data_IF_199725867293
#
_entry.id   IF_199725867293
#
_cell.length_a   1.000
_cell.length_b   1.000
_cell.length_c   1.000
_cell.angle_alpha   90.00
_cell.angle_beta   90.00
_cell.angle_gamma   90.00
#
_symmetry.space_group_name_H-M   'P 1'
#
loop_
_entity.id
_entity.type
_entity.pdbx_description
1 polymer ?
#
# COMPACT_ATOMS: atom_id res chain seq x y z
N UNK A 1 9.80 -7.62 -6.72
CA UNK A 1 10.12 -9.00 -6.59
C UNK A 1 9.44 -9.49 -7.91
N UNK A 2 8.86 -9.37 -8.72
CA UNK A 2 8.30 -10.13 -10.14
C UNK A 2 10.03 -9.91 -10.99
N UNK A 3 10.90 -9.25 -11.00
CA UNK A 3 12.04 -9.59 -12.37
C UNK A 3 12.90 -10.36 -11.82
N UNK A 4 12.74 -10.12 -10.07
CA UNK A 4 14.20 -11.04 -9.51
C UNK A 4 13.46 -12.19 -9.35
N UNK A 5 12.27 -12.61 -9.17
CA UNK A 5 11.89 -14.47 -9.08
C UNK A 5 11.58 -14.44 -10.61
N UNK A 6 11.40 -13.87 -11.39
CA UNK A 6 11.16 -14.44 -12.91
C UNK A 6 13.11 -14.38 -13.45
N UNK A 7 13.96 -14.16 -12.98
CA UNK A 7 15.42 -14.43 -13.54
C UNK A 7 16.18 -15.57 -12.38
N UNK A 8 15.26 -15.97 -10.80
CA UNK A 8 15.64 -16.95 -10.63
C UNK A 8 15.28 -18.02 -10.70
N UNK A 9 13.68 -18.07 -11.19
CA UNK A 9 13.16 -19.00 -12.46
C UNK A 9 13.85 -19.59 -13.88
N UNK A 10 13.95 -18.46 -14.04
CA UNK A 10 15.33 -18.43 -15.59
C UNK A 10 16.74 -18.73 -15.59
N UNK A 11 16.87 -18.87 -14.39
CA UNK A 11 18.45 -19.74 -14.68
C UNK A 11 19.11 -20.55 -13.87
N UNK A 12 17.77 -21.08 -12.83
CA UNK A 12 17.60 -22.21 -12.00
C UNK A 12 16.18 -22.88 -12.02
N UNK A 13 15.67 -23.33 -10.91
CA UNK A 13 14.36 -23.73 -10.98
C UNK A 13 13.17 -23.07 -10.00
N UNK A 14 11.65 -23.42 -10.58
CA UNK A 14 10.75 -22.44 -9.30
C UNK A 14 10.91 -23.06 -8.11
N UNK A 15 11.42 -24.30 -7.71
CA UNK A 15 11.50 -24.49 -6.12
C UNK A 15 12.58 -23.76 -5.42
N UNK A 16 13.51 -23.30 -6.62
CA UNK A 16 14.55 -22.47 -5.80
C UNK A 16 14.30 -20.91 -5.33
N UNK A 17 13.24 -20.46 -6.27
CA UNK A 17 12.36 -18.87 -5.88
C UNK A 17 11.79 -19.37 -4.59
N UNK A 18 11.04 -20.14 -3.79
CA UNK A 18 10.67 -20.23 -3.09
C UNK A 18 11.39 -20.49 -2.07
N UNK A 19 13.08 -21.22 -1.57
CA UNK A 19 13.53 -21.37 -0.49
C UNK A 19 14.65 -19.91 -0.51
N UNK A 20 15.07 -19.16 -1.77
CA UNK A 20 15.74 -17.95 -1.51
C UNK A 20 14.51 -16.80 -1.11
N UNK A 21 13.31 -16.63 -1.37
CA UNK A 21 12.41 -15.86 -1.29
C UNK A 21 12.24 -16.16 0.75
N UNK A 22 11.89 -17.47 1.26
CA UNK A 22 11.80 -18.07 2.56
C UNK A 22 12.79 -17.47 3.57
N UNK A 23 14.13 -17.71 2.60
CA UNK A 23 15.36 -17.35 3.59
C UNK A 23 15.38 -16.03 3.76
N UNK A 24 15.70 -15.04 2.49
CA UNK A 24 15.53 -13.92 3.04
C UNK A 24 14.40 -13.22 3.53
N UNK A 25 13.41 -13.39 3.80
CA UNK A 25 12.26 -13.87 4.65
C UNK A 25 12.77 -13.75 6.66
N UNK A 26 13.24 -14.71 6.72
CA UNK A 26 13.70 -15.39 7.53
C UNK A 26 15.01 -14.25 7.92
N UNK A 27 16.03 -14.56 7.16
CA UNK A 27 17.02 -12.69 7.80
C UNK A 27 16.46 -11.91 7.91
N UNK A 28 15.22 -11.25 7.16
CA UNK A 28 14.57 -10.05 7.54
C UNK A 28 14.09 -9.89 8.77
N UNK A 29 13.43 -11.06 9.30
CA UNK A 29 12.83 -11.63 11.00
C UNK A 29 13.98 -11.49 12.04
N UNK A 30 14.66 -12.21 11.09
CA UNK A 30 16.28 -12.07 12.55
C UNK A 30 17.00 -10.49 12.80
N UNK A 31 17.06 -9.79 11.21
CA UNK A 31 17.35 -8.53 11.62
C UNK A 31 16.41 -7.64 11.98
N UNK A 32 14.82 -7.79 12.16
CA UNK A 32 14.06 -6.63 12.58
C UNK A 32 13.71 -7.13 14.30
N UNK A 33 14.16 -8.63 14.83
CA UNK A 33 14.00 -9.05 15.90
C UNK A 33 15.25 -8.37 16.97
N UNK A 34 16.34 -8.10 15.91
CA UNK A 34 17.81 -7.52 16.65
C UNK A 34 17.62 -6.17 16.81
N UNK A 35 17.15 -5.30 15.64
CA UNK A 35 17.15 -4.08 15.24
C UNK A 35 15.84 -2.88 15.89
N UNK A 36 14.18 -3.63 16.00
CA UNK A 36 13.43 -3.48 16.70
C UNK A 36 13.20 -3.20 17.71
N UNK A 37 12.80 -1.77 18.52
CA UNK A 37 12.81 -1.13 19.73
C UNK A 37 11.52 -0.69 19.86
N UNK A 38 11.06 -1.29 20.70
CA UNK A 38 9.50 -0.41 20.90
C UNK A 38 9.63 1.22 21.75
N UNK A 39 9.86 2.23 21.55
CA UNK A 39 9.55 3.62 22.19
C UNK A 39 10.01 3.76 23.94
N UNK A 40 9.26 2.42 24.10
CA UNK A 40 9.05 2.40 25.62
C UNK A 40 10.52 1.53 26.24
N UNK A 41 11.25 1.16 25.06
CA UNK A 41 12.83 0.54 25.64
C UNK A 41 13.88 1.57 24.86
N UNK A 42 13.42 2.39 24.25
CA UNK A 42 14.88 2.67 23.20
C UNK A 42 15.85 3.74 24.21
N UNK A 43 17.07 2.99 24.58
CA UNK A 43 17.73 3.76 25.55
C UNK A 43 18.32 4.95 24.49
N UNK A 44 18.08 6.49 24.91
CA UNK A 44 18.43 7.80 24.14
C UNK A 44 17.56 8.97 23.76
N UNK A 45 16.33 8.32 24.25
CA UNK A 45 14.84 9.75 23.90
C UNK A 45 15.32 10.01 25.09
N UNK A 46 15.57 11.29 24.79
CA UNK A 46 15.24 12.71 25.73
C UNK A 46 13.96 12.53 26.85
N UNK A 47 13.91 12.66 27.25
CA UNK A 47 12.43 12.53 28.49
C UNK A 47 11.18 13.07 28.15
N UNK A 48 11.67 14.26 27.42
CA UNK A 48 10.56 15.32 26.83
C UNK A 48 10.53 14.47 25.11
N UNK A 49 11.05 13.88 24.71
CA UNK A 49 10.51 13.26 23.04
C UNK A 49 9.78 11.82 23.84
N UNK A 50 10.06 10.70 24.93
CA UNK A 50 9.35 9.79 25.28
C UNK A 50 8.07 10.18 25.96
N UNK A 51 7.98 11.71 26.67
CA UNK A 51 6.81 12.19 26.60
C UNK A 51 5.65 12.06 26.10
N UNK A 52 6.20 13.12 24.73
CA UNK A 52 5.64 13.89 23.51
C UNK A 52 5.03 12.16 23.11
N UNK A 53 5.58 11.45 22.61
CA UNK A 53 5.49 10.18 22.10
C UNK A 53 4.60 9.45 22.79
N UNK A 54 4.53 9.31 24.22
CA UNK A 54 3.69 8.51 24.82
C UNK A 54 2.24 9.28 24.60
N UNK A 55 2.17 11.09 24.76
CA UNK A 55 1.12 11.28 24.57
C UNK A 55 0.03 11.50 23.42
N UNK A 56 1.50 11.44 22.51
CA UNK A 56 0.55 11.18 20.65
C UNK A 56 0.24 9.47 20.67
N UNK A 57 0.41 8.23 21.20
CA UNK A 57 0.23 6.94 21.76
C UNK A 57 -0.97 7.49 22.23
N UNK A 58 -1.62 8.07 23.51
CA UNK A 58 -2.27 8.06 24.35
C UNK A 58 -3.62 8.68 22.87
N UNK A 59 -4.34 7.69 22.24
CA UNK A 59 -5.23 7.74 22.06
C UNK A 59 -6.31 7.58 23.40
N UNK A 60 -6.85 9.11 23.21
CA UNK A 60 -7.73 8.85 24.27
C UNK A 60 -8.79 7.42 24.26
N UNK A 61 -8.20 6.41 24.58
CA UNK A 61 -9.39 5.22 24.87
C UNK A 61 -10.52 6.00 26.04
N UNK A 62 -11.06 5.78 25.33
CA UNK A 62 -12.60 6.27 25.90
C UNK A 62 -12.82 5.00 26.82
N UNK A 63 -12.92 5.77 27.92
CA UNK A 63 -13.07 5.06 29.04
C UNK A 63 -14.51 4.14 29.07
N UNK A 64 -14.87 3.97 27.87
CA UNK A 64 -16.19 3.41 28.05
C UNK A 64 -16.22 2.04 27.37
N UNK A 65 -16.36 1.43 28.19
CA UNK A 65 -17.17 -0.33 28.62
C UNK A 65 -18.63 -0.47 27.61
N UNK A 66 -18.59 0.37 26.72
CA UNK A 66 -19.49 0.66 25.95
C UNK A 66 -19.46 -0.14 24.54
N UNK A 67 -20.44 -1.67 24.43
CA UNK A 67 -20.18 -2.32 23.10
C UNK A 67 -20.26 -1.25 22.31
N UNK A 68 -19.50 -0.99 21.82
CA UNK A 68 -19.88 -0.11 20.15
C UNK A 68 -20.26 -1.06 19.45
N UNK A 69 -21.28 -0.30 18.97
CA UNK A 69 -22.58 -0.97 18.21
C UNK A 69 -21.91 -0.92 16.84
N UNK A 70 -21.11 -1.72 16.53
CA UNK A 70 -20.73 -2.20 14.38
C UNK A 70 -22.24 -1.79 13.74
N UNK A 71 -22.66 -2.28 14.06
CA UNK A 71 -24.01 -1.97 13.17
C UNK A 71 -24.76 -0.54 12.74
N UNK A 72 -24.40 0.17 13.63
CA UNK A 72 -23.94 1.91 13.81
C UNK A 72 -23.27 2.43 13.00
N UNK A 73 -22.03 1.91 12.50
CA UNK A 73 -21.50 2.13 11.30
C UNK A 73 -21.74 2.87 9.76
N UNK A 74 -22.85 1.52 9.71
CA UNK A 74 -23.35 1.42 8.52
C UNK A 74 -24.50 2.60 8.56
N UNK A 75 -25.07 3.38 9.49
CA UNK A 75 -25.77 4.57 9.35
C UNK A 75 -24.81 5.77 8.66
N UNK A 76 -23.58 6.06 8.67
CA UNK A 76 -23.33 6.63 8.57
C UNK A 76 -22.88 6.74 6.76
N UNK A 77 -23.07 7.72 5.97
CA UNK A 77 -22.64 7.58 4.39
C UNK A 77 -21.24 7.60 3.95
N UNK A 78 -20.00 8.26 5.01
CA UNK A 78 -19.20 8.54 4.56
C UNK A 78 -18.51 6.88 5.09
N UNK A 79 -19.14 5.99 5.44
CA UNK A 79 -18.73 4.46 5.78
C UNK A 79 -18.89 3.52 4.41
N UNK A 80 -20.09 3.57 4.06
CA UNK A 80 -20.48 3.28 2.82
C UNK A 80 -19.82 3.98 1.65
N UNK A 81 -19.36 5.15 1.62
CA UNK A 81 -18.24 5.61 0.73
C UNK A 81 -17.05 5.51 0.57
N UNK A 82 -16.49 4.92 1.75
CA UNK A 82 -15.09 4.36 2.14
C UNK A 82 -15.49 2.82 1.58
N UNK A 83 -15.96 2.32 2.05
CA UNK A 83 -16.40 0.71 1.51
C UNK A 83 -16.34 0.42 0.01
N UNK A 84 -17.38 1.57 -0.32
CA UNK A 84 -17.32 1.25 -2.24
C UNK A 84 -15.67 2.01 -2.50
N UNK A 85 -15.56 3.02 -2.20
CA UNK A 85 -14.03 3.14 -2.53
C UNK A 85 -13.07 2.36 -2.67
N UNK A 86 -12.80 1.50 -1.43
CA UNK A 86 -11.39 0.54 -1.11
C UNK A 86 -11.91 -0.46 -1.77
N UNK A 87 -13.43 -1.06 -2.07
CA UNK A 87 -13.67 -2.17 -3.04
C UNK A 87 -13.03 -2.08 -4.43
N UNK A 88 -13.61 -0.78 -5.24
CA UNK A 88 -12.97 -0.98 -6.34
C UNK A 88 -11.62 -0.31 -6.12
N UNK A 89 -10.80 0.43 -5.03
CA UNK A 89 -9.71 0.05 -5.11
C UNK A 89 -8.43 -1.20 -5.39
N UNK A 90 -9.45 -2.08 -4.12
CA UNK A 90 -9.04 -3.49 -4.24
C UNK A 90 -9.44 -4.35 -5.97
N UNK A 91 -10.49 -4.45 -6.22
CA UNK A 91 -10.58 -4.40 -7.35
C UNK A 91 -9.44 -4.00 -8.92
N UNK A 92 -9.49 -3.16 -8.48
CA UNK A 92 -8.49 -2.47 -9.75
C UNK A 92 -7.10 -3.23 -9.54
N UNK A 93 -6.60 -3.32 -7.97
CA UNK A 93 -5.34 -3.47 -7.48
C UNK A 93 -4.76 -5.40 -7.59
N UNK A 94 -5.98 -5.87 -7.83
CA UNK A 94 -5.97 -7.30 -7.49
C UNK A 94 -5.86 -7.84 -9.34
N UNK A 95 -6.35 -7.06 -10.01
CA UNK A 95 -6.79 -7.27 -11.57
C UNK A 95 -5.36 -6.73 -12.42
N UNK A 96 -4.49 -6.18 -11.89
CA UNK A 96 -2.78 -5.40 -12.01
C UNK A 96 -2.44 -6.66 -11.81
N UNK A 97 -2.25 -7.33 -10.01
CA UNK A 97 -1.66 -8.36 -9.60
C UNK A 97 -2.08 -9.44 -10.62
N UNK A 98 -3.21 -10.17 -10.76
CA UNK A 98 -3.52 -11.04 -11.23
C UNK A 98 -3.99 -11.92 -12.80
N UNK A 99 -4.36 -10.43 -13.47
CA UNK A 99 -5.17 -11.06 -14.50
C UNK A 99 -3.92 -9.79 -15.78
N UNK A 100 -3.67 -9.02 -15.50
CA UNK A 100 -3.21 -8.28 -16.18
C UNK A 100 -1.62 -8.49 -16.36
N UNK A 101 -0.86 -9.55 -16.20
CA UNK A 101 0.42 -10.41 -16.51
C UNK A 101 -0.31 -11.17 -18.02
N UNK A 102 -1.10 -12.36 -17.60
CA UNK A 102 -2.16 -12.89 -18.38
C UNK A 102 -2.72 -11.90 -19.47
N UNK A 103 -3.45 -11.11 -19.19
CA UNK A 103 -3.81 -10.10 -20.82
C UNK A 103 -3.11 -9.63 -21.52
N UNK A 104 -1.63 -9.08 -20.94
CA UNK A 104 -0.74 -8.89 -21.45
C UNK A 104 -0.24 -10.31 -22.49
N UNK A 105 -0.49 -11.63 -21.75
CA UNK A 105 0.31 -12.42 -22.82
C UNK A 105 -0.74 -13.00 -23.45
N UNK A 106 -2.19 -12.89 -23.37
CA UNK A 106 -2.91 -13.47 -24.12
C UNK A 106 -3.35 -12.57 -25.39
N UNK A 107 -3.87 -11.80 -25.06
CA UNK A 107 -4.20 -10.01 -25.96
C UNK A 107 -3.46 -9.99 -26.70
N UNK A 108 -1.72 -9.23 -26.27
CA UNK A 108 -0.88 -9.06 -26.60
C UNK A 108 0.16 -9.87 -26.95
N UNK A 109 0.38 -10.63 -26.90
CA UNK A 109 0.94 -11.80 -27.09
C UNK A 109 2.60 -11.88 -26.83
N UNK A 110 2.56 -11.28 -25.69
CA UNK A 110 4.16 -10.43 -24.71
C UNK A 110 4.53 -11.60 -24.59
N UNK A 111 5.83 -11.90 -24.52
CA UNK A 111 7.16 -12.78 -24.08
C UNK A 111 7.16 -12.59 -22.51
N UNK A 112 7.57 -13.88 -21.94
CA UNK A 112 8.14 -13.80 -20.48
C UNK A 112 8.96 -12.71 -20.24
N UNK A 113 10.04 -12.52 -20.85
CA UNK A 113 10.78 -11.37 -20.97
C UNK A 113 10.69 -9.86 -21.12
N UNK A 114 9.85 -9.75 -21.85
CA UNK A 114 8.94 -8.95 -22.27
C UNK A 114 8.17 -8.26 -20.84
N UNK A 115 7.21 -9.23 -20.17
CA UNK A 115 6.45 -9.14 -18.95
C UNK A 115 7.47 -8.71 -17.64
N UNK A 116 8.44 -9.23 -18.03
CA UNK A 116 9.43 -8.67 -16.41
C UNK A 116 10.02 -7.49 -16.83
N UNK A 117 9.73 -6.73 -17.93
CA UNK A 117 10.46 -5.64 -18.19
C UNK A 117 9.58 -4.34 -18.08
N UNK A 118 8.40 -4.77 -19.00
CA UNK A 118 7.67 -3.88 -19.49
C UNK A 118 6.20 -4.11 -18.64
N UNK A 119 6.08 -5.34 -18.27
CA UNK A 119 4.97 -5.61 -17.17
C UNK A 119 5.32 -5.06 -15.63
N UNK A 120 6.44 -4.90 -15.42
CA UNK A 120 6.85 -3.96 -14.37
C UNK A 120 6.21 -2.58 -14.24
N UNK A 121 6.33 -1.92 -15.49
CA UNK A 121 6.51 -0.20 -15.33
C UNK A 121 5.30 -0.22 -14.61
N UNK A 122 4.21 -0.49 -14.47
CA UNK A 122 3.04 0.14 -13.51
C UNK A 122 3.02 -0.42 -12.48
N UNK A 123 3.99 -1.13 -11.76
CA UNK A 123 4.28 -1.59 -10.20
C UNK A 123 5.39 -0.09 -9.95
N UNK A 124 6.26 0.20 -10.84
CA UNK A 124 7.51 1.30 -11.07
C UNK A 124 6.58 2.24 -10.52
N UNK A 125 5.92 2.80 -11.65
CA UNK A 125 5.26 3.95 -11.36
C UNK A 125 4.09 4.73 -10.25
N UNK A 126 3.89 3.05 -9.44
CA UNK A 126 3.09 3.31 -8.13
C UNK A 126 3.93 4.25 -7.13
N UNK A 127 5.49 4.02 -7.18
CA UNK A 127 6.52 4.93 -6.44
C UNK A 127 6.35 6.33 -6.65
N UNK A 128 6.68 6.87 -8.00
CA UNK A 128 6.37 8.63 -7.73
C UNK A 128 4.65 9.04 -7.86
N UNK A 129 4.07 8.18 -8.09
CA UNK A 129 2.58 8.03 -8.35
C UNK A 129 2.11 8.64 -6.60
N UNK A 130 2.38 7.38 -5.44
CA UNK A 130 2.40 7.89 -4.08
C UNK A 130 3.27 8.75 -3.52
N UNK A 131 4.35 9.30 -3.54
CA UNK A 131 5.25 9.84 -3.63
C UNK A 131 4.35 11.94 -3.95
N UNK A 132 3.94 11.50 -5.11
CA UNK A 132 2.83 12.58 -5.64
C UNK A 132 1.99 12.99 -4.89
N UNK A 133 1.36 11.85 -4.43
CA UNK A 133 -0.44 11.90 -4.18
C UNK A 133 -0.17 12.22 -2.43
N UNK A 134 1.08 11.99 -1.77
CA UNK A 134 1.29 12.38 -0.06
C UNK A 134 1.90 13.87 -0.36
N UNK A 135 2.66 14.26 -1.76
CA UNK A 135 3.11 15.73 -1.74
C UNK A 135 1.65 16.74 -1.83
N UNK A 136 0.80 16.08 -2.68
CA UNK A 136 -0.03 16.92 -3.21
C UNK A 136 -1.25 17.17 -1.99
N UNK A 137 -1.38 16.30 -0.87
CA UNK A 137 -2.27 15.71 -0.41
C UNK A 137 -1.42 16.28 1.02
N UNK A 138 -0.63 16.51 1.34
CA UNK A 138 0.13 17.06 2.36
C UNK A 138 0.35 19.26 1.43
N UNK A 139 0.34 19.09 0.76
CA UNK A 139 0.06 20.51 0.27
C UNK A 139 -0.93 21.47 0.35
N UNK A 140 -2.39 20.52 0.04
CA UNK A 140 -3.86 21.29 -0.12
C UNK A 140 -3.89 20.99 1.46
N UNK A 141 -3.63 19.96 2.15
CA UNK A 141 -3.71 20.53 4.00
C UNK A 141 -3.09 21.29 4.37
N UNK A 142 -1.82 21.62 3.78
CA UNK A 142 -1.22 23.16 4.80
C UNK A 142 -1.37 24.35 4.10
N UNK A 143 -2.18 24.38 2.74
CA UNK A 143 -3.09 25.34 2.07
C UNK A 143 -4.48 25.51 2.64
N UNK A 144 -4.98 25.42 4.07
CA UNK A 144 -5.45 25.12 4.91
C UNK A 144 -7.18 24.65 4.18
N UNK A 145 -7.00 23.68 3.56
CA UNK A 145 -8.18 22.93 3.31
C UNK A 145 -8.51 21.66 4.20
N UNK A 146 -9.64 21.54 4.15
CA UNK A 146 -10.37 19.88 5.01
C UNK A 146 -9.18 18.35 4.78
N UNK A 147 -9.16 17.97 5.91
CA UNK A 147 -8.59 16.49 5.53
C UNK A 147 -9.28 15.56 4.91
N UNK A 148 -10.58 15.36 4.78
CA UNK A 148 -11.34 15.06 3.84
C UNK A 148 -11.09 15.61 2.70
N UNK A 149 -11.36 16.66 2.13
CA UNK A 149 -10.86 16.83 0.84
C UNK A 149 -9.79 16.52 0.58
N UNK A 150 -8.59 16.92 0.90
CA UNK A 150 -7.23 16.26 0.50
C UNK A 150 -7.46 15.29 0.44
N UNK A 151 -7.60 14.22 1.12
CA UNK A 151 -7.53 12.64 1.18
C UNK A 151 -8.63 12.50 0.41
N UNK A 152 -9.47 12.94 -0.25
CA UNK A 152 -10.95 12.48 -1.26
C UNK A 152 -10.78 12.83 -2.67
N UNK A 153 -9.89 14.10 -2.79
CA UNK A 153 -9.75 14.67 -3.62
C UNK A 153 -8.24 13.83 -4.71
N UNK A 154 -7.34 13.29 -4.39
CA UNK A 154 -6.43 12.60 -4.34
C UNK A 154 -6.51 11.22 -4.98
N UNK A 155 -7.96 10.46 -3.93
CA UNK A 155 -7.99 9.47 -4.25
C UNK A 155 -8.73 9.54 -5.75
N UNK A 156 -10.11 10.31 -5.92
CA UNK A 156 -10.90 10.30 -7.46
C UNK A 156 -9.70 10.83 -8.39
N UNK A 157 -8.97 11.53 -8.18
CA UNK A 157 -8.27 11.80 -9.28
C UNK A 157 -7.08 11.17 -9.66
N UNK A 158 -6.38 9.75 -9.13
CA UNK A 158 -5.92 8.73 -9.16
C UNK A 158 -7.02 7.78 -10.20
N UNK A 159 -8.18 7.63 -8.99
CA UNK A 159 -8.85 6.54 -10.12
C UNK A 159 -9.77 7.22 -11.43
N UNK A 160 -9.98 8.34 -11.66
CA UNK A 160 -10.36 9.04 -13.04
C UNK A 160 -9.08 8.72 -13.73
N UNK A 161 -7.74 8.88 -13.07
CA UNK A 161 -6.38 8.78 -14.32
C UNK A 161 -6.26 7.59 -14.46
N UNK A 162 -7.16 6.22 -13.64
CA UNK A 162 -6.71 5.19 -14.26
C UNK A 162 -7.81 4.79 -14.89
N UNK A 163 -9.18 5.25 -14.63
CA UNK A 163 -10.32 5.06 -15.91
C UNK A 163 -9.29 5.54 -17.36
N UNK A 164 -8.69 6.28 -17.47
CA UNK A 164 -8.03 6.25 -18.82
C UNK A 164 -7.66 5.49 -19.57
N UNK A 165 -6.80 4.45 -18.47
CA UNK A 165 -6.31 2.97 -18.79
C UNK A 165 -7.57 2.18 -20.12
N UNK A 166 -8.78 2.71 -19.30
CA UNK A 166 -9.83 1.82 -20.02
C UNK A 166 -10.08 1.97 -21.47
N UNK A 167 -10.00 3.29 -21.84
CA UNK A 167 -10.40 3.77 -23.17
C UNK A 167 -8.88 3.62 -23.69
N UNK A 168 -7.90 3.43 -23.91
CA UNK A 168 -6.73 3.29 -24.54
C UNK A 168 -6.53 1.27 -24.82
N UNK A 169 -7.56 0.42 -23.94
CA UNK A 169 -7.80 -0.62 -24.59
C UNK A 169 -8.71 -0.86 -25.66
#
# INVERSE_FOLDING_TARGET
ALPLVAWLISTWDWETSFIVTGALGLIWVAVWLLFYREPEDMKGLDEQQRQNLLEDRSVHTVDNNEKVKIAGLFRYRTVWGMMIGFFCMNFATYFFVTWFPTYLTIAHGFSLKELGTLGAIPALMGIPGSLLGGITSDWMYRKGYSLTTARKTCLIAGMLLSSVIAFAA
#
